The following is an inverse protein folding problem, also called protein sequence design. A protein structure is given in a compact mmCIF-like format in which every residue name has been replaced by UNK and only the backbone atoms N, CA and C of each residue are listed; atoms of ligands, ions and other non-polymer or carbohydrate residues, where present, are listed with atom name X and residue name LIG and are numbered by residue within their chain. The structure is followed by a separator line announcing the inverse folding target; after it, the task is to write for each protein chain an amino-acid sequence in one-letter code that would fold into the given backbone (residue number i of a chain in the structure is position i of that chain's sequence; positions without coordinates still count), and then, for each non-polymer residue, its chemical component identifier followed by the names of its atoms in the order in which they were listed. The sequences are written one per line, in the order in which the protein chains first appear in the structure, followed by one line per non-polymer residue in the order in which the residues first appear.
data_IF_109548474960
#
_entry.id   IF_109548474960
#
_cell.length_a   1.000
_cell.length_b   1.000
_cell.length_c   1.000
_cell.angle_alpha   90.00
_cell.angle_beta   90.00
_cell.angle_gamma   90.00
#
_symmetry.space_group_name_H-M   'P 1'
#
loop_
_entity.id
_entity.type
_entity.pdbx_description
1 polymer ?
#
# COMPACT_ATOMS: atom_id res chain seq x y z
N UNK A 1 18.21 -10.96 -19.22
CA UNK A 1 16.95 -11.38 -18.59
C UNK A 1 17.09 -11.36 -16.97
N UNK A 2 17.96 -12.53 -16.79
CA UNK A 2 17.93 -13.54 -15.47
C UNK A 2 18.52 -12.24 -14.43
N UNK A 3 19.31 -11.37 -14.78
CA UNK A 3 20.21 -10.41 -14.18
C UNK A 3 19.17 -9.59 -13.95
N UNK A 4 18.00 -8.97 -14.48
CA UNK A 4 16.93 -8.17 -14.17
C UNK A 4 16.37 -8.59 -13.38
N UNK A 5 15.95 -10.26 -13.43
CA UNK A 5 15.04 -10.83 -12.25
C UNK A 5 15.78 -10.70 -10.92
N UNK A 6 16.82 -10.98 -10.75
CA UNK A 6 17.55 -11.14 -9.71
C UNK A 6 17.63 -8.97 -8.81
N UNK A 7 18.41 -8.43 -9.90
CA UNK A 7 17.67 -7.00 -9.29
C UNK A 7 16.59 -6.59 -8.95
N UNK A 8 15.34 -7.25 -9.70
CA UNK A 8 14.07 -7.10 -9.12
C UNK A 8 13.57 -7.77 -7.57
N UNK A 9 14.25 -8.65 -7.21
CA UNK A 9 13.97 -9.21 -6.41
C UNK A 9 14.61 -8.39 -5.51
N UNK A 10 15.91 -8.04 -5.15
CA UNK A 10 16.87 -7.11 -4.38
C UNK A 10 16.02 -6.02 -4.12
N UNK A 11 15.75 -5.24 -4.95
CA UNK A 11 14.46 -4.34 -4.77
C UNK A 11 13.28 -4.43 -3.93
N UNK A 12 12.63 -5.47 -4.54
CA UNK A 12 11.18 -5.88 -3.78
C UNK A 12 11.74 -6.05 -2.33
N UNK A 13 12.65 -6.86 -1.84
CA UNK A 13 13.05 -7.29 -0.46
C UNK A 13 13.37 -5.65 0.24
N UNK A 14 14.24 -4.76 -0.51
CA UNK A 14 14.96 -3.35 0.16
C UNK A 14 13.83 -2.85 0.47
N UNK A 15 12.34 -2.71 -0.55
CA UNK A 15 11.29 -2.00 -0.41
C UNK A 15 10.95 -2.45 1.37
N UNK A 16 10.50 -3.58 1.45
CA UNK A 16 9.75 -4.40 2.22
C UNK A 16 10.59 -3.95 4.00
N UNK A 17 12.06 -3.81 3.70
CA UNK A 17 12.76 -2.99 4.84
C UNK A 17 12.91 -2.13 5.15
N UNK A 18 12.39 -1.04 4.32
CA UNK A 18 12.34 0.08 4.49
C UNK A 18 10.66 0.61 5.30
N UNK A 19 9.84 -0.35 4.92
CA UNK A 19 8.69 -0.13 5.04
C UNK A 19 8.62 -0.55 6.65
N UNK A 20 9.30 -1.82 7.28
CA UNK A 20 9.48 -2.25 8.26
C UNK A 20 10.53 -1.12 9.09
N UNK A 21 11.27 -0.70 8.30
CA UNK A 21 12.27 0.18 9.41
C UNK A 21 11.46 2.06 9.67
N UNK A 22 10.64 2.32 8.77
CA UNK A 22 9.39 3.28 8.44
C UNK A 22 8.40 2.94 9.76
N UNK A 23 7.74 1.91 9.60
CA UNK A 23 6.71 1.82 10.60
C UNK A 23 7.18 1.85 11.85
N UNK A 24 8.65 0.92 12.05
CA UNK A 24 9.35 0.52 13.88
C UNK A 24 9.80 1.76 14.17
N UNK A 25 10.48 2.76 13.44
CA UNK A 25 10.36 4.14 13.65
C UNK A 25 9.35 5.09 14.10
N UNK A 26 8.58 5.09 13.47
CA UNK A 26 7.27 5.53 13.40
C UNK A 26 6.67 4.93 15.21
N UNK A 27 6.50 3.56 15.49
CA UNK A 27 6.22 3.58 16.77
C UNK A 27 7.03 3.77 18.01
N UNK A 28 8.04 4.00 17.99
CA UNK A 28 9.32 4.21 18.43
C UNK A 28 8.62 5.69 19.21
N UNK A 29 8.55 6.69 17.98
CA UNK A 29 8.38 7.85 17.94
C UNK A 29 6.54 8.02 18.75
N UNK A 30 6.15 7.26 18.50
CA UNK A 30 4.38 7.89 19.02
C UNK A 30 4.10 6.77 20.63
N UNK A 31 5.21 6.36 21.31
CA UNK A 31 5.25 5.88 22.27
C UNK A 31 4.35 4.35 22.37
N UNK A 32 4.16 3.54 21.16
CA UNK A 32 3.45 2.38 20.65
C UNK A 32 2.53 2.32 19.26
N UNK A 33 2.39 1.26 18.92
CA UNK A 33 1.08 1.08 18.10
C UNK A 33 -0.12 1.62 18.46
N UNK A 34 -0.45 1.24 19.85
CA UNK A 34 -1.87 1.61 20.17
C UNK A 34 -2.52 3.20 19.97
N UNK A 35 -1.67 3.72 20.27
CA UNK A 35 -1.59 5.79 20.10
C UNK A 35 -1.29 5.89 18.48
N UNK A 36 -0.86 4.89 18.05
CA UNK A 36 -0.83 5.05 16.43
C UNK A 36 -2.43 4.85 16.04
N UNK A 37 -2.73 3.77 16.41
CA UNK A 37 -4.43 3.74 15.94
C UNK A 37 -5.87 3.94 16.49
N UNK A 38 -5.13 4.89 17.71
CA UNK A 38 -6.39 6.09 18.45
C UNK A 38 -5.90 7.14 17.46
N UNK A 39 -4.93 7.84 17.51
CA UNK A 39 -4.79 8.99 16.76
C UNK A 39 -5.16 8.49 15.25
N UNK A 40 -5.18 7.69 14.69
CA UNK A 40 -5.83 7.76 13.32
C UNK A 40 -7.04 7.20 13.02
N UNK A 41 -7.83 6.97 14.53
CA UNK A 41 -9.16 6.74 14.55
C UNK A 41 -10.02 7.92 14.43
N UNK A 42 -9.57 8.95 15.98
CA UNK A 42 -9.54 10.43 16.26
C UNK A 42 -9.46 11.04 14.85
N UNK A 43 -8.74 11.26 14.01
CA UNK A 43 -8.24 11.34 12.73
C UNK A 43 -9.64 11.36 11.81
N UNK A 44 -9.85 10.68 12.07
CA UNK A 44 -11.70 10.03 10.88
C UNK A 44 -10.80 9.75 9.44
N UNK A 45 -9.22 8.82 9.91
CA UNK A 45 -8.42 8.41 8.85
C UNK A 45 -9.02 6.62 7.93
N UNK A 46 -9.07 5.99 9.17
CA UNK A 46 -10.00 4.90 9.74
C UNK A 46 -11.34 4.83 9.01
N UNK A 47 -11.85 4.70 7.29
CA UNK A 47 -13.23 5.09 7.39
C UNK A 47 -13.07 3.25 6.90
N UNK A 48 -14.54 2.22 7.80
CA UNK A 48 -14.69 1.39 7.66
C UNK A 48 -15.89 1.19 6.29
N UNK A 49 -15.43 0.33 5.34
CA UNK A 49 -16.55 0.02 4.45
C UNK A 49 -18.09 0.18 4.61
N UNK A 50 -18.86 0.64 4.04
CA UNK A 50 -20.17 0.49 4.19
C UNK A 50 -20.96 -0.34 3.50
N UNK A 51 -21.74 -1.21 4.19
CA UNK A 51 -22.19 -2.29 3.41
C UNK A 51 -23.81 -1.24 2.69
N UNK A 52 -23.64 -0.82 1.73
CA UNK A 52 -24.45 -0.09 0.82
C UNK A 52 -23.88 -0.55 -0.40
N UNK A 53 -25.21 -0.44 -1.61
CA UNK A 53 -25.13 -0.80 -2.83
C UNK A 53 -24.98 0.50 -4.07
N UNK A 54 -24.90 1.83 -3.07
CA UNK A 54 -24.94 2.72 -3.94
C UNK A 54 -23.57 3.03 -4.36
N UNK A 55 -23.20 3.59 -5.88
CA UNK A 55 -21.99 3.80 -6.56
C UNK A 55 -21.84 5.09 -6.12
N UNK A 56 -22.28 5.80 -5.94
CA UNK A 56 -21.66 7.56 -5.70
C UNK A 56 -20.89 7.34 -4.24
N UNK A 57 -20.66 6.36 -3.39
CA UNK A 57 -20.25 6.90 -2.12
C UNK A 57 -18.88 5.91 -2.98
N UNK A 58 -17.51 6.50 -2.41
CA UNK A 58 -16.03 6.02 -2.70
C UNK A 58 -16.05 4.50 -2.02
N UNK A 59 -16.21 4.57 -0.66
CA UNK A 59 -15.79 3.42 -0.05
C UNK A 59 -16.95 2.04 0.40
N UNK A 60 -17.60 1.99 -0.49
CA UNK A 60 -18.71 0.90 -0.32
C UNK A 60 -18.22 -0.22 -1.13
N UNK A 61 -18.60 -1.61 -0.03
CA UNK A 61 -18.02 -3.04 -0.33
C UNK A 61 -18.32 -3.58 -1.67
N UNK A 62 -19.16 -3.25 -2.21
CA UNK A 62 -19.43 -2.89 -3.65
C UNK A 62 -18.37 -2.53 -4.90
N UNK A 63 -17.74 -1.26 -4.25
CA UNK A 63 -17.10 -0.89 -5.50
C UNK A 63 -15.84 -0.94 -4.97
N UNK A 64 -15.61 -1.22 -3.68
CA UNK A 64 -13.97 -1.63 -3.27
C UNK A 64 -13.82 -3.29 -4.02
N UNK A 65 -15.00 -4.15 -4.00
CA UNK A 65 -14.78 -5.24 -4.54
C UNK A 65 -14.83 -5.51 -6.07
N UNK A 66 -15.57 -4.35 -7.04
CA UNK A 66 -15.65 -4.28 -8.54
C UNK A 66 -14.12 -3.66 -8.64
N UNK A 67 -14.09 -2.72 -8.02
CA UNK A 67 -12.38 -2.14 -8.16
C UNK A 67 -10.96 -3.18 -7.93
N UNK A 68 -10.88 -3.90 -6.85
CA UNK A 68 -10.28 -5.16 -6.98
C UNK A 68 -10.45 -5.87 -7.99
N UNK A 69 -11.46 -6.43 -8.12
CA UNK A 69 -11.71 -7.45 -9.59
C UNK A 69 -11.24 -6.60 -10.76
N UNK A 70 -11.09 -5.25 -11.33
CA UNK A 70 -10.66 -4.96 -12.20
C UNK A 70 -9.10 -4.99 -12.43
N UNK A 71 -8.52 -4.43 -11.23
CA UNK A 71 -7.29 -3.83 -10.85
C UNK A 71 -6.44 -5.39 -11.18
N UNK A 72 -7.03 -6.43 -10.47
CA UNK A 72 -6.52 -7.56 -10.33
C UNK A 72 -6.08 -8.27 -11.80
N UNK A 73 -7.60 -7.98 -12.74
CA UNK A 73 -7.68 -8.32 -13.79
C UNK A 73 -6.51 -8.27 -15.15
N UNK A 74 -6.40 -6.63 -14.50
CA UNK A 74 -5.40 -5.64 -15.59
C UNK A 74 -3.74 -5.91 -15.13
N UNK A 75 -3.56 -6.88 -14.26
CA UNK A 75 -2.15 -6.73 -13.49
C UNK A 75 -2.13 -8.30 -13.96
N UNK A 76 -2.77 -9.09 -14.18
CA UNK A 76 -2.36 -10.56 -14.95
C UNK A 76 -2.33 -10.80 -16.21
N UNK A 77 -3.79 -9.62 -16.65
CA UNK A 77 -4.03 -10.20 -18.35
C UNK A 77 -3.58 -8.69 -19.05
N UNK A 78 -3.58 -7.99 -18.80
CA UNK A 78 -3.24 -6.57 -19.38
C UNK A 78 -1.12 -6.46 -19.24
N UNK A 79 -1.03 -6.78 -18.44
CA UNK A 79 0.44 -6.25 -18.09
C UNK A 79 1.33 -7.46 -18.74
N UNK A 80 2.19 -7.67 -20.10
CA UNK A 80 2.76 -7.62 -20.77
C UNK A 80 4.33 -8.58 -19.82
N UNK A 81 4.61 -7.75 -19.35
CA UNK A 81 6.12 -8.53 -18.86
C UNK A 81 5.42 -9.04 -17.22
N UNK A 82 4.26 -9.13 -16.99
CA UNK A 82 3.42 -10.45 -15.97
C UNK A 82 3.08 -11.52 -16.77
N UNK A 83 2.54 -11.57 -17.52
CA UNK A 83 2.47 -12.48 -18.27
C UNK A 83 3.78 -13.26 -19.17
N UNK A 84 4.24 -12.54 -19.44
CA UNK A 84 6.02 -13.28 -19.94
C UNK A 84 6.45 -13.68 -19.07
N UNK A 85 6.34 -13.36 -17.47
CA UNK A 85 6.92 -14.02 -16.60
C UNK A 85 6.21 -15.24 -16.52
N UNK A 86 4.84 -15.39 -16.50
CA UNK A 86 4.36 -16.46 -16.10
C UNK A 86 4.69 -17.74 -17.62
N UNK A 87 4.75 -17.27 -18.82
CA UNK A 87 5.05 -17.96 -19.78
C UNK A 87 6.79 -18.70 -19.70
N UNK A 88 7.09 -18.14 -18.92
CA UNK A 88 8.89 -18.83 -18.71
C UNK A 88 9.04 -20.09 -17.92
N UNK A 89 7.49 -20.20 -17.07
CA UNK A 89 7.41 -21.54 -15.96
C UNK A 89 7.11 -22.92 -16.91
N UNK A 90 7.62 -23.45 -16.30
CA UNK A 90 8.11 -24.94 -16.91
C UNK A 90 6.71 -25.90 -17.20
N UNK A 91 5.69 -25.53 -16.23
CA UNK A 91 4.50 -25.99 -15.74
C UNK A 91 3.15 -25.12 -15.24
N UNK A 92 2.05 -25.78 -15.96
CA UNK A 92 0.70 -24.40 -15.33
C UNK A 92 0.71 -24.47 -13.84
N UNK A 93 0.57 -25.52 -13.22
CA UNK A 93 0.33 -25.83 -11.51
C UNK A 93 1.64 -24.75 -11.46
N UNK A 94 2.95 -24.66 -11.40
CA UNK A 94 3.85 -23.90 -10.88
C UNK A 94 3.68 -22.33 -10.88
N UNK A 95 2.97 -22.25 -12.52
CA UNK A 95 2.71 -20.52 -12.83
C UNK A 95 1.16 -20.00 -11.98
N UNK A 96 0.38 -21.13 -11.74
CA UNK A 96 -0.47 -20.77 -10.60
C UNK A 96 -0.20 -20.48 -9.27
N UNK A 97 0.45 -21.40 -9.12
CA UNK A 97 1.03 -20.90 -7.74
C UNK A 97 1.85 -19.73 -7.27
N UNK A 98 2.76 -19.67 -8.32
CA UNK A 98 3.78 -18.02 -8.48
C UNK A 98 2.54 -17.13 -8.80
N UNK A 99 1.80 -16.78 -9.82
CA UNK A 99 0.34 -16.05 -9.19
C UNK A 99 0.14 -15.53 -8.01
N UNK A 100 -0.55 -16.51 -7.07
CA UNK A 100 -0.82 -16.46 -5.62
C UNK A 100 -0.22 -15.96 -4.77
N UNK A 101 0.74 -16.58 -4.66
CA UNK A 101 2.34 -16.18 -3.97
C UNK A 101 2.34 -14.48 -4.22
N UNK A 102 2.63 -14.30 -5.47
CA UNK A 102 2.76 -12.32 -6.02
C UNK A 102 1.34 -11.92 -5.39
N UNK A 103 0.32 -12.41 -5.32
CA UNK A 103 -0.40 -11.57 -5.39
C UNK A 103 -0.66 -11.43 -3.94
N UNK A 104 -0.52 -12.55 -2.86
CA UNK A 104 -0.12 -12.63 -1.69
C UNK A 104 0.52 -11.59 -1.08
N UNK A 105 1.88 -10.96 -1.74
CA UNK A 105 3.43 -10.53 -1.79
C UNK A 105 2.56 -9.08 -1.72
N UNK A 106 1.50 -8.33 -3.04
CA UNK A 106 1.47 -7.18 -3.35
C UNK A 106 0.46 -6.74 -2.25
N UNK A 107 -0.40 -7.80 -1.86
CA UNK A 107 -1.49 -7.15 -0.66
C UNK A 107 -1.00 -6.72 0.34
N UNK A 108 -0.21 -7.58 0.63
CA UNK A 108 0.68 -7.48 2.12
C UNK A 108 1.75 -5.97 2.06
N UNK A 109 1.93 -5.75 0.64
CA UNK A 109 3.35 -4.63 0.44
C UNK A 109 2.08 -3.49 1.02
N UNK A 110 0.96 -3.35 -0.10
CA UNK A 110 0.00 -2.25 0.40
C UNK A 110 -0.74 -2.10 1.69
N UNK A 111 -0.65 -3.34 2.36
CA UNK A 111 -1.40 -3.09 4.00
C UNK A 111 -0.03 -2.47 5.14
N UNK A 112 1.53 -2.09 4.21
CA UNK A 112 2.21 -2.08 4.89
C UNK A 112 2.37 -0.44 4.44
N UNK A 113 2.70 -0.39 3.85
CA UNK A 113 2.42 0.92 2.71
C UNK A 113 1.09 1.69 3.42
N UNK A 114 0.13 1.33 3.48
CA UNK A 114 -1.53 1.99 4.25
C UNK A 114 -0.98 1.80 5.63
N UNK A 115 -0.35 1.18 6.52
CA UNK A 115 0.43 1.54 7.62
C UNK A 115 1.44 2.54 8.13
N UNK A 116 2.37 2.65 6.70
CA UNK A 116 2.88 3.50 7.05
C UNK A 116 3.21 5.04 6.78
N UNK A 117 1.46 4.98 6.10
CA UNK A 117 0.66 6.34 5.39
C UNK A 117 0.67 7.11 7.23
N UNK A 118 0.30 5.88 7.86
CA UNK A 118 -0.97 6.38 8.57
C UNK A 118 -0.07 6.82 10.14
N UNK A 119 0.99 5.94 9.89
CA UNK A 119 2.43 6.41 10.89
C UNK A 119 2.90 7.60 10.39
N UNK A 120 2.74 8.44 9.30
CA UNK A 120 3.35 9.94 8.78
C UNK A 120 2.42 10.82 8.95
N UNK A 121 0.59 10.41 8.97
CA UNK A 121 -0.06 11.13 9.37
C UNK A 121 0.01 11.74 10.98
N UNK A 122 0.00 10.49 11.85
CA UNK A 122 0.17 10.41 13.07
C UNK A 122 1.45 11.58 13.38
N UNK A 123 2.80 10.97 13.06
CA UNK A 123 3.49 12.12 13.34
C UNK A 123 3.40 13.58 12.58
N UNK A 124 3.10 13.62 11.58
CA UNK A 124 2.87 15.00 11.50
C UNK A 124 1.30 15.97 11.69
N UNK A 125 0.76 15.46 12.81
CA UNK A 125 -0.56 15.53 13.22
C UNK A 125 -0.62 16.90 13.98
N UNK A 126 0.58 17.18 14.51
CA UNK A 126 0.97 18.15 15.26
C UNK A 126 1.75 19.62 15.04
N UNK A 127 2.36 18.85 13.73
CA UNK A 127 3.59 19.74 12.80
C UNK A 127 2.54 19.60 11.23
N UNK A 128 1.52 20.76 11.34
CA UNK A 128 0.68 21.13 10.31
C UNK A 128 1.66 22.10 9.79
N UNK A 129 2.27 22.26 8.38
CA UNK A 129 2.90 23.23 7.78
C UNK A 129 2.49 24.00 7.67
N UNK A 130 0.60 24.15 7.60
CA UNK A 130 0.17 25.33 7.33
C UNK A 130 -0.29 26.61 8.36
N UNK A 131 0.21 25.43 9.34
CA UNK A 131 -0.19 26.17 10.55
C UNK A 131 1.60 26.45 11.79
N UNK A 132 2.47 26.31 11.48
CA UNK A 132 3.78 26.64 11.44
C UNK A 132 4.13 28.26 11.57
N UNK A 133 3.78 28.80 12.38
CA UNK A 133 4.37 30.74 12.00
C UNK A 133 5.68 30.58 11.54
N UNK A 134 6.60 29.34 11.97
CA UNK A 134 7.92 29.95 11.34
C UNK A 134 8.09 29.76 9.84
N UNK A 135 7.39 29.35 9.23
CA UNK A 135 7.29 29.36 7.63
C UNK A 135 6.20 28.38 6.73
N UNK A 136 5.43 29.48 6.88
CA UNK A 136 4.13 28.73 5.53
C UNK A 136 4.43 28.60 4.84
N UNK A 137 4.10 27.20 4.41
CA UNK A 137 4.16 26.78 2.71
C UNK A 137 3.32 27.65 1.61
N UNK A 138 3.57 28.37 1.24
CA UNK A 138 2.91 29.45 0.32
C UNK A 138 2.72 29.03 -1.23
N UNK A 139 3.40 27.75 -1.85
CA UNK A 139 3.53 27.73 -3.26
C UNK A 139 3.05 26.44 -3.40
N UNK A 140 1.87 25.98 -3.69
CA UNK A 140 1.03 24.70 -4.32
C UNK A 140 1.84 24.10 -5.43
N UNK A 141 2.95 24.55 -5.67
CA UNK A 141 4.14 23.65 -7.09
C UNK A 141 5.22 24.32 -6.90
N UNK A 142 6.13 23.23 -6.21
CA UNK A 142 7.76 23.04 -6.86
C UNK A 142 7.72 21.61 -7.08
#
# INVERSE_FOLDING_TARGET
MKAILWADVFQGVLMFVCLFAVIGKGCLLLSGIGNLFEIAYEGGRLVFPKFSFNLDEQYTIVNIFSQGMIIMMSNFGGDQMQVQRLMTLRNVKRSRIATYISTAMIVSFQLLCCLSGLVLYAYFRYCDPMTSSSKPINSADQ
#
